data_IF_536381943132
#
_entry.id   IF_536381943132
#
_cell.length_a   1.000
_cell.length_b   1.000
_cell.length_c   1.000
_cell.angle_alpha   90.00
_cell.angle_beta   90.00
_cell.angle_gamma   90.00
#
_symmetry.space_group_name_H-M   'P 1'
#
loop_
_entity.id
_entity.type
_entity.pdbx_description
1 polymer ?
#
# COMPACT_ATOMS: atom_id res chain seq x y z
N UNK A 1 -26.44 23.69 -9.43
CA UNK A 1 -25.71 23.02 -10.94
C UNK A 1 -23.98 23.63 -10.80
N UNK A 2 -23.74 24.97 -10.20
CA UNK A 2 -22.38 25.32 -10.21
C UNK A 2 -22.01 24.37 -9.12
N UNK A 3 -22.25 24.09 -8.21
CA UNK A 3 -21.63 22.86 -7.34
C UNK A 3 -21.08 21.36 -7.67
N UNK A 4 -21.46 20.93 -8.15
CA UNK A 4 -20.81 19.47 -8.88
C UNK A 4 -19.53 20.07 -9.71
N UNK A 5 -19.74 20.81 -10.38
CA UNK A 5 -18.68 21.47 -11.50
C UNK A 5 -17.16 21.41 -10.45
N UNK A 6 -17.65 22.44 -9.18
CA UNK A 6 -16.70 22.13 -8.42
C UNK A 6 -16.35 20.92 -7.47
N UNK A 7 -17.03 19.70 -7.55
CA UNK A 7 -16.76 18.96 -6.96
C UNK A 7 -15.93 17.91 -7.99
N UNK A 8 -16.09 17.87 -9.03
CA UNK A 8 -15.33 17.32 -9.93
C UNK A 8 -13.97 17.47 -10.04
N UNK A 9 -14.19 19.20 -10.19
CA UNK A 9 -12.59 19.73 -10.02
C UNK A 9 -11.61 19.51 -9.03
N UNK A 10 -12.30 19.51 -8.13
CA UNK A 10 -11.30 19.73 -6.58
C UNK A 10 -11.38 18.87 -6.01
N UNK A 11 -12.29 17.56 -6.48
CA UNK A 11 -12.05 16.07 -5.34
C UNK A 11 -12.24 14.75 -6.45
N UNK A 12 -12.41 15.02 -7.41
CA UNK A 12 -12.46 13.58 -8.27
C UNK A 12 -11.19 13.35 -8.64
N UNK A 13 -10.23 14.07 -8.85
CA UNK A 13 -8.79 13.73 -8.98
C UNK A 13 -8.21 12.92 -7.63
N UNK A 14 -8.64 12.91 -7.03
CA UNK A 14 -7.94 12.53 -5.49
C UNK A 14 -8.56 11.31 -5.17
N UNK A 15 -10.03 11.15 -5.56
CA UNK A 15 -10.54 9.78 -5.74
C UNK A 15 -10.34 8.52 -6.83
N UNK A 16 -9.97 9.52 -8.20
CA UNK A 16 -9.27 8.77 -8.98
C UNK A 16 -7.61 8.34 -8.66
N UNK A 17 -7.24 8.93 -7.62
CA UNK A 17 -5.43 8.80 -6.97
C UNK A 17 -6.16 8.12 -6.25
N UNK A 18 -6.01 7.62 -5.27
CA UNK A 18 -6.89 6.55 -3.92
C UNK A 18 -6.99 5.61 -4.93
N UNK A 19 -8.35 5.39 -5.20
CA UNK A 19 -9.00 4.22 -6.56
C UNK A 19 -8.04 4.47 -7.51
N UNK A 20 -6.97 3.50 -8.16
CA UNK A 20 -6.18 3.62 -9.38
C UNK A 20 -6.94 2.55 -9.97
N UNK A 21 -7.50 1.52 -9.63
CA UNK A 21 -8.36 0.45 -10.24
C UNK A 21 -10.15 0.49 -10.40
N UNK A 22 -10.16 1.73 -9.82
CA UNK A 22 -11.62 1.85 -10.21
C UNK A 22 -11.77 2.94 -11.20
N UNK A 23 -12.62 2.66 -12.42
CA UNK A 23 -12.73 3.15 -13.27
C UNK A 23 -14.16 4.57 -13.80
N UNK A 24 -13.43 5.41 -13.13
CA UNK A 24 -14.63 7.14 -13.23
C UNK A 24 -14.83 7.50 -14.83
N UNK A 25 -15.95 7.64 -15.08
CA UNK A 25 -16.44 8.66 -16.71
C UNK A 25 -17.26 9.37 -15.98
N UNK A 26 -17.14 10.78 -16.40
CA UNK A 26 -17.93 11.90 -16.25
C UNK A 26 -18.51 12.14 -17.49
N UNK A 27 -19.76 11.84 -17.59
CA UNK A 27 -20.79 12.70 -18.35
C UNK A 27 -20.81 14.00 -18.42
N UNK A 28 -21.46 14.94 -19.84
CA UNK A 28 -21.74 16.15 -19.48
C UNK A 28 -23.13 16.65 -20.21
N UNK A 29 -24.57 17.15 -19.48
CA UNK A 29 -25.34 17.42 -20.26
C UNK A 29 -26.36 16.96 -20.64
N UNK A 30 -26.04 15.56 -19.88
CA UNK A 30 -27.30 14.25 -20.56
C UNK A 30 -28.59 14.46 -19.56
N UNK A 31 -28.35 15.04 -18.19
CA UNK A 31 -29.60 15.11 -17.61
C UNK A 31 -29.77 16.22 -17.37
N UNK A 32 -31.61 17.08 -16.20
CA UNK A 32 -31.20 18.19 -16.24
C UNK A 32 -30.71 18.04 -14.64
N UNK A 33 -30.79 17.12 -14.38
CA UNK A 33 -30.32 16.88 -12.41
C UNK A 33 -28.79 16.31 -12.11
N UNK A 34 -27.62 16.82 -12.20
CA UNK A 34 -26.33 16.08 -11.30
C UNK A 34 -26.74 15.03 -10.82
N UNK A 35 -26.39 13.48 -10.91
CA UNK A 35 -26.10 12.59 -10.04
C UNK A 35 -24.84 11.38 -10.48
N UNK A 36 -24.56 10.66 -9.54
CA UNK A 36 -23.47 9.75 -9.26
C UNK A 36 -24.16 8.45 -9.60
N UNK A 37 -23.47 7.75 -10.23
CA UNK A 37 -23.82 6.08 -10.03
C UNK A 37 -22.49 4.95 -10.09
N UNK A 38 -22.72 4.30 -8.77
CA UNK A 38 -21.83 3.42 -8.94
C UNK A 38 -22.02 2.07 -9.25
N UNK A 39 -21.41 1.08 -9.83
CA UNK A 39 -21.41 -0.64 -10.52
C UNK A 39 -20.49 -0.69 -9.49
N UNK A 40 -21.20 -2.05 -9.35
CA UNK A 40 -20.30 -3.11 -8.01
C UNK A 40 -20.45 -4.76 -8.68
N UNK A 41 -19.06 -4.89 -8.33
CA UNK A 41 -18.82 -6.35 -8.92
C UNK A 41 -20.01 -7.18 -8.98
N UNK A 42 -20.67 -7.07 -7.83
CA UNK A 42 -21.59 -8.43 -8.12
C UNK A 42 -23.10 -7.99 -8.72
N UNK A 43 -22.86 -7.03 -9.83
CA UNK A 43 -24.11 -6.33 -10.62
C UNK A 43 -24.68 -5.44 -9.98
N UNK A 44 -24.76 -5.15 -8.64
CA UNK A 44 -25.63 -4.34 -8.03
C UNK A 44 -25.23 -2.82 -8.43
N UNK A 45 -26.02 -1.73 -8.42
CA UNK A 45 -25.94 -0.42 -8.63
C UNK A 45 -27.06 0.18 -8.01
N UNK A 46 -25.97 1.81 -7.36
CA UNK A 46 -26.30 2.55 -6.43
C UNK A 46 -26.20 3.87 -7.36
N UNK A 47 -27.16 4.78 -7.04
CA UNK A 47 -27.87 6.12 -7.72
C UNK A 47 -27.72 6.99 -6.45
N UNK A 48 -27.01 8.39 -6.28
CA UNK A 48 -26.70 9.23 -5.31
C UNK A 48 -27.18 9.92 -6.47
N UNK A 49 -28.28 10.63 -5.61
CA UNK A 49 -28.50 12.04 -6.42
C UNK A 49 -27.80 13.40 -5.28
N UNK A 50 -27.21 14.74 -6.16
CA UNK A 50 -26.35 15.46 -5.68
C UNK A 50 -26.77 16.49 -6.21
N UNK A 51 -27.31 16.84 -6.17
CA UNK A 51 -28.69 17.56 -7.00
C UNK A 51 -28.39 18.89 -5.50
N UNK A 52 -28.29 20.35 -5.79
CA UNK A 52 -28.03 21.62 -4.23
C UNK A 52 -26.97 21.03 -3.51
N UNK A 53 -26.45 20.09 -3.49
CA UNK A 53 -25.45 19.96 -2.41
C UNK A 53 -24.25 20.40 -2.54
N UNK A 54 -23.32 21.22 -1.63
CA UNK A 54 -22.47 21.51 -1.92
C UNK A 54 -20.73 20.72 -1.46
N UNK A 55 -19.90 20.99 -2.64
CA UNK A 55 -18.65 19.86 -3.08
C UNK A 55 -17.97 19.04 -1.34
N UNK A 56 -18.57 19.65 -0.30
CA UNK A 56 -18.20 19.07 1.14
C UNK A 56 -18.95 17.89 1.62
N UNK A 57 -20.82 18.46 0.92
CA UNK A 57 -21.07 17.34 1.68
C UNK A 57 -21.52 16.17 0.53
N UNK A 58 -20.55 16.68 -1.09
CA UNK A 58 -20.98 15.59 -1.78
C UNK A 58 -20.15 14.43 -1.28
N UNK A 59 -19.09 14.98 -1.15
CA UNK A 59 -17.73 14.47 -0.44
C UNK A 59 -17.83 13.34 0.40
N UNK A 60 -18.29 14.08 1.45
CA UNK A 60 -18.60 13.75 2.86
C UNK A 60 -19.43 12.13 2.78
N UNK A 61 -20.75 12.58 2.01
CA UNK A 61 -22.10 11.86 1.63
C UNK A 61 -20.90 10.29 0.88
N UNK A 62 -20.30 10.50 0.06
CA UNK A 62 -19.64 9.21 -0.67
C UNK A 62 -18.69 8.33 0.39
N UNK A 63 -18.51 9.50 1.21
CA UNK A 63 -17.69 8.49 1.94
C UNK A 63 -17.86 7.66 3.19
N UNK A 64 -19.29 8.16 3.47
CA UNK A 64 -19.71 7.38 4.26
C UNK A 64 -20.97 5.88 3.90
N UNK A 65 -21.58 6.65 2.64
CA UNK A 65 -22.31 5.45 1.61
C UNK A 65 -21.16 4.83 0.82
N UNK A 66 -19.85 5.19 0.35
CA UNK A 66 -18.84 4.13 -0.62
C UNK A 66 -17.77 3.61 0.21
N UNK A 67 -17.56 4.73 1.11
CA UNK A 67 -16.18 4.60 1.72
C UNK A 67 -15.78 3.54 2.44
N UNK A 68 -14.69 3.37 2.39
CA UNK A 68 -14.23 2.28 4.00
C UNK A 68 -14.43 2.94 5.09
N UNK A 69 -14.59 1.92 6.60
CA UNK A 69 -14.79 2.79 7.88
C UNK A 69 -13.51 2.95 7.75
N UNK A 70 -13.02 3.58 9.10
CA UNK A 70 -11.82 4.54 9.37
C UNK A 70 -11.35 3.04 9.96
N UNK A 71 -11.91 2.19 10.89
CA UNK A 71 -11.09 0.79 11.43
C UNK A 71 -10.61 -0.30 10.45
N UNK A 72 -11.31 0.05 9.18
CA UNK A 72 -10.63 -1.64 8.10
C UNK A 72 -9.43 -0.41 7.65
N UNK A 73 -9.55 0.98 7.40
CA UNK A 73 -8.42 1.68 6.69
C UNK A 73 -7.33 1.70 7.38
N UNK A 74 -7.17 1.85 8.91
CA UNK A 74 -6.11 1.40 10.05
C UNK A 74 -5.97 0.29 10.42
N UNK A 75 -6.87 -0.99 10.15
CA UNK A 75 -6.37 -1.80 10.37
C UNK A 75 -5.56 -2.70 8.85
N UNK A 76 -5.60 -2.34 7.68
CA UNK A 76 -5.27 -2.33 6.33
C UNK A 76 -3.93 -2.09 6.64
N UNK A 77 -3.78 -0.47 6.94
CA UNK A 77 -2.30 -0.26 7.55
C UNK A 77 -1.25 -0.62 8.17
N UNK A 78 -2.09 -1.13 9.14
CA UNK A 78 -0.78 -1.92 10.21
C UNK A 78 -0.64 -3.55 9.54
N UNK A 79 -1.49 -4.22 8.79
CA UNK A 79 -1.32 -5.34 8.20
C UNK A 79 -0.34 -4.86 6.88
N UNK A 80 -0.40 -3.64 6.17
CA UNK A 80 0.66 -3.28 5.18
C UNK A 80 2.29 -3.38 6.10
N UNK A 81 1.72 -2.93 7.41
CA UNK A 81 3.31 -2.11 7.81
C UNK A 81 3.93 -3.71 8.74
N UNK A 82 3.13 -4.03 9.16
CA UNK A 82 3.59 -6.02 9.59
C UNK A 82 4.21 -6.86 8.92
N UNK A 83 4.39 -6.83 7.52
CA UNK A 83 4.61 -7.79 6.53
C UNK A 83 6.40 -8.00 6.76
N UNK A 84 7.35 -7.05 7.39
CA UNK A 84 8.34 -7.69 7.66
C UNK A 84 8.57 -8.56 8.97
N UNK A 85 9.20 -9.52 8.79
CA UNK A 85 9.14 -10.38 10.57
C UNK A 85 10.64 -9.57 10.59
N UNK A 86 10.55 -8.88 12.05
CA UNK A 86 12.54 -8.43 12.25
C UNK A 86 13.30 -9.12 12.07
N UNK A 87 12.82 -10.26 12.79
CA UNK A 87 13.93 -11.86 12.85
C UNK A 87 14.33 -12.37 10.97
N UNK A 88 13.77 -11.62 9.99
CA UNK A 88 14.38 -11.74 8.80
C UNK A 88 15.71 -11.11 8.40
N UNK A 89 16.92 -11.87 7.70
CA UNK A 89 18.01 -11.30 7.23
C UNK A 89 18.02 -10.92 6.04
N UNK A 90 18.36 -10.02 5.05
CA UNK A 90 18.50 -9.92 3.64
C UNK A 90 19.26 -8.42 3.81
N UNK A 91 18.88 -8.15 2.11
CA UNK A 91 18.43 -6.73 1.06
C UNK A 91 17.01 -6.54 2.26
N UNK A 92 16.99 -5.26 2.53
CA UNK A 92 15.92 -4.51 2.33
C UNK A 92 15.24 -5.01 4.07
N UNK A 93 16.35 -6.09 5.28
CA UNK A 93 15.93 -5.97 6.44
C UNK A 93 16.99 -5.42 7.33
N UNK A 94 16.21 -5.28 8.42
CA UNK A 94 17.17 -4.67 9.44
C UNK A 94 18.73 -4.78 9.39
N UNK A 95 18.52 -6.15 9.36
CA UNK A 95 20.13 -6.61 9.52
C UNK A 95 20.51 -7.61 8.06
N UNK A 96 21.72 -7.50 7.25
CA UNK A 96 22.08 -8.26 6.07
C UNK A 96 22.40 -9.76 6.08
N UNK A 97 22.93 -9.67 7.49
CA UNK A 97 23.97 -11.22 7.64
C UNK A 97 23.90 -11.71 9.00
N UNK A 98 23.62 -12.70 9.71
CA UNK A 98 23.86 -12.52 10.91
C UNK A 98 25.28 -12.77 11.51
N UNK A 99 26.30 -12.38 10.70
CA UNK A 99 27.24 -11.93 11.70
C UNK A 99 27.66 -10.58 12.58
N UNK A 100 26.21 -9.62 11.90
CA UNK A 100 26.17 -8.38 12.53
C UNK A 100 25.28 -8.42 13.98
N UNK A 101 25.25 -9.76 14.22
CA UNK A 101 24.46 -9.73 15.72
C UNK A 101 26.17 -9.91 16.44
N UNK A 102 25.75 -9.33 17.84
CA UNK A 102 27.32 -9.60 18.67
C UNK A 102 26.76 -10.79 19.69
N UNK A 103 28.13 -11.84 19.76
CA UNK A 103 28.26 -13.30 20.12
C UNK A 103 27.96 -14.27 18.85
N UNK A 104 27.62 -14.05 17.70
CA UNK A 104 28.24 -15.13 16.81
C UNK A 104 29.22 -14.80 16.01
N UNK A 105 29.48 -15.95 14.74
CA UNK A 105 30.79 -15.49 14.12
C UNK A 105 30.72 -14.31 13.11
N UNK A 106 31.42 -13.78 13.52
CA UNK A 106 32.31 -12.48 12.54
C UNK A 106 32.70 -13.27 11.00
N UNK A 107 32.01 -12.11 10.17
CA UNK A 107 31.93 -12.15 8.64
C UNK A 107 33.63 -12.52 8.11
N UNK A 108 34.26 -13.45 7.64
CA UNK A 108 35.83 -13.47 7.40
C UNK A 108 36.33 -12.46 6.80
N UNK A 109 35.46 -12.04 5.39
CA UNK A 109 35.91 -10.25 5.15
C UNK A 109 36.49 -9.26 5.98
N UNK A 110 35.63 -9.21 7.20
CA UNK A 110 36.48 -8.40 8.33
C UNK A 110 37.18 -8.75 9.26
N UNK A 111 37.11 -10.10 9.95
CA UNK A 111 37.83 -10.85 10.79
C UNK A 111 38.33 -12.26 10.11
N UNK A 112 39.75 -12.62 10.06
CA UNK A 112 40.19 -13.83 9.24
C UNK A 112 39.38 -14.94 10.71
N UNK A 113 38.82 -16.06 10.37
CA UNK A 113 38.48 -17.20 10.96
C UNK A 113 39.70 -17.80 11.19
N UNK A 114 39.82 -18.67 12.75
CA UNK A 114 40.67 -19.31 12.81
C UNK A 114 41.13 -20.74 11.70
N UNK A 115 42.56 -20.68 11.64
CA UNK A 115 43.04 -21.76 10.32
C UNK A 115 42.23 -22.95 10.77
N UNK A 116 41.91 -23.64 11.65
CA UNK A 116 41.31 -25.23 11.80
C UNK A 116 39.75 -24.67 11.20
N UNK A 117 38.91 -23.65 11.07
CA UNK A 117 38.00 -23.50 10.73
C UNK A 117 37.68 -23.47 9.11
N UNK A 118 39.28 -23.17 8.14
CA UNK A 118 39.40 -22.86 6.85
C UNK A 118 39.85 -24.18 6.32
N UNK A 119 39.06 -24.43 5.02
CA UNK A 119 39.05 -25.24 4.17
C UNK A 119 40.48 -25.45 3.49
N UNK A 120 41.10 -24.65 2.99
CA UNK A 120 42.00 -24.82 2.87
C UNK A 120 43.61 -25.23 3.62
N UNK A 121 43.64 -25.14 5.02
CA UNK A 121 44.22 -25.70 6.44
C UNK A 121 43.84 -27.18 6.86
N UNK A 122 42.74 -27.38 6.95
CA UNK A 122 41.92 -28.54 6.77
C UNK A 122 41.89 -29.78 5.89
N UNK A 123 42.54 -29.49 4.25
CA UNK A 123 41.81 -30.44 3.95
C UNK A 123 43.22 -30.44 2.38
N UNK A 124 44.19 -29.37 2.57
CA UNK A 124 45.52 -29.07 1.82
C UNK A 124 46.62 -29.94 3.13
N UNK A 125 46.43 -31.46 3.18
CA UNK A 125 47.41 -32.09 3.91
C UNK A 125 48.16 -32.48 2.43
N UNK A 126 49.10 -32.06 1.87
CA UNK A 126 49.91 -32.11 0.77
C UNK A 126 50.09 -33.92 1.19
N UNK A 127 50.05 -34.89 0.50
CA UNK A 127 50.35 -36.31 0.68
C UNK A 127 51.94 -35.97 0.83
N UNK A 128 52.21 -36.68 2.07
CA UNK A 128 53.43 -37.13 3.05
C UNK A 128 53.57 -38.36 2.28
#
# INVERSE_FOLDING_TARGET
MIYFRDFVFWYLPQIQYKNPTVQISTFKSMTPTPFIRCFYDNGTQMLIDVDNRSKEEIHTHLLEVVGKTKEVLEAEVIAKEKKDNPANFGPHCDRHCICEIPGQIPCPGTCPLPKIMRGKYKYNKAEM
#
